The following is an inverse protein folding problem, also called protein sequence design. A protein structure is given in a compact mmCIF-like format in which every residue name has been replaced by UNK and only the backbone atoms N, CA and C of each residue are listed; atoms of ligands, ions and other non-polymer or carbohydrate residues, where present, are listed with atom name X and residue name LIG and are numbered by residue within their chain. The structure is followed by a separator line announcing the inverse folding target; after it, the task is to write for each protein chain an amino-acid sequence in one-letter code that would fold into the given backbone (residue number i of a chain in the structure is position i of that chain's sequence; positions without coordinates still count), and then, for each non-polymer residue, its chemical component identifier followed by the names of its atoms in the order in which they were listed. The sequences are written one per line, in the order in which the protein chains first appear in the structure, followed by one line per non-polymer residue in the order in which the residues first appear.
data_IF_245968679719
#
_entry.id   IF_245968679719
#
_cell.length_a   1.000
_cell.length_b   1.000
_cell.length_c   1.000
_cell.angle_alpha   90.00
_cell.angle_beta   90.00
_cell.angle_gamma   90.00
#
_symmetry.space_group_name_H-M   'P 1'
#
loop_
_entity.id
_entity.type
_entity.pdbx_description
1 polymer ?
#
# COMPACT_ATOMS: atom_id res chain seq x y z
N UNK A 1 -46.48 29.97 -20.80
CA UNK A 1 -45.33 28.53 -20.43
C UNK A 1 -44.65 28.96 -19.44
N UNK A 2 -44.81 28.60 -18.56
CA UNK A 2 -45.75 27.21 -17.88
C UNK A 2 -44.89 26.34 -17.41
N UNK A 3 -45.16 25.92 -15.89
CA UNK A 3 -44.47 24.69 -15.35
C UNK A 3 -44.76 23.20 -16.57
N UNK A 4 -43.89 22.74 -16.29
CA UNK A 4 -43.79 21.07 -16.20
C UNK A 4 -43.02 20.73 -14.97
N UNK A 5 -43.48 19.97 -13.95
CA UNK A 5 -42.74 18.81 -12.95
C UNK A 5 -42.74 17.68 -13.32
N UNK A 6 -41.60 16.84 -12.90
CA UNK A 6 -41.77 15.14 -12.91
C UNK A 6 -40.05 15.24 -12.23
N UNK A 7 -39.92 14.98 -10.41
CA UNK A 7 -40.37 14.08 -9.81
C UNK A 7 -40.09 12.59 -10.06
N UNK A 8 -39.71 12.18 -8.94
CA UNK A 8 -38.73 11.14 -8.29
C UNK A 8 -39.49 9.91 -8.58
N UNK A 9 -39.08 8.33 -9.10
CA UNK A 9 -38.87 7.21 -8.32
C UNK A 9 -38.09 6.80 -7.39
N UNK A 10 -38.16 6.11 -6.32
CA UNK A 10 -37.27 5.55 -5.91
C UNK A 10 -37.61 4.00 -5.63
N UNK A 11 -36.72 3.00 -5.71
CA UNK A 11 -37.03 1.87 -5.86
C UNK A 11 -36.07 1.03 -4.97
N UNK A 12 -36.18 1.21 -3.46
CA UNK A 12 -35.80 0.35 -2.19
C UNK A 12 -36.67 -0.99 -2.21
N UNK A 13 -35.36 -2.13 -2.33
CA UNK A 13 -35.88 -3.55 -2.44
C UNK A 13 -35.36 -3.82 -1.28
N UNK A 14 -35.99 -4.72 -0.03
CA UNK A 14 -35.63 -5.03 0.72
C UNK A 14 -36.20 -6.29 1.38
N UNK A 15 -35.06 -7.16 1.25
CA UNK A 15 -35.89 -9.22 1.84
C UNK A 15 -34.04 -9.15 2.15
N UNK A 16 -33.83 -10.43 2.77
CA UNK A 16 -34.95 -10.68 4.15
C UNK A 16 -33.82 -11.84 4.76
N UNK A 17 -34.13 -11.57 6.52
CA UNK A 17 -32.81 -12.73 6.91
C UNK A 17 -33.97 -13.90 6.86
N UNK A 18 -32.92 -15.66 6.76
CA UNK A 18 -33.30 -16.72 7.57
C UNK A 18 -32.59 -17.22 7.86
N UNK A 19 -32.10 -17.58 9.36
CA UNK A 19 -30.72 -18.20 9.92
C UNK A 19 -31.70 -19.54 10.11
N UNK A 20 -31.00 -20.54 10.30
CA UNK A 20 -31.10 -22.01 11.00
C UNK A 20 -30.15 -22.47 11.47
N UNK A 21 -30.25 -22.85 13.31
CA UNK A 21 -29.44 -23.62 13.44
C UNK A 21 -30.72 -24.70 13.63
N UNK A 22 -30.41 -26.22 13.79
CA UNK A 22 -29.33 -26.68 14.90
C UNK A 22 -29.88 -28.47 14.58
N UNK A 23 -28.31 -29.27 15.27
CA UNK A 23 -29.08 -30.27 16.26
C UNK A 23 -27.87 -31.23 17.19
N UNK A 24 -28.68 -31.64 18.16
CA UNK A 24 -27.40 -31.92 18.53
C UNK A 24 -27.66 -33.53 19.50
N UNK A 25 -26.67 -34.09 19.39
CA UNK A 25 -26.20 -35.14 20.66
C UNK A 25 -24.48 -35.61 20.73
N UNK A 26 -24.06 -36.71 21.52
CA UNK A 26 -24.71 -36.24 22.86
C UNK A 26 -23.76 -37.44 23.75
N UNK A 27 -22.78 -37.86 24.21
CA UNK A 27 -22.52 -38.96 25.09
C UNK A 27 -22.20 -40.04 24.78
N UNK A 28 -21.30 -40.94 25.90
CA UNK A 28 -20.86 -41.19 26.75
C UNK A 28 -19.97 -42.71 26.90
N UNK A 29 -18.96 -43.17 27.59
CA UNK A 29 -18.44 -42.82 29.06
C UNK A 29 -17.10 -44.20 29.45
N UNK A 30 -16.19 -43.49 30.28
CA UNK A 30 -15.43 -44.23 31.38
C UNK A 30 -14.17 -45.55 30.65
N UNK A 31 -13.69 -46.13 30.85
CA UNK A 31 -12.97 -46.07 32.59
C UNK A 31 -11.26 -46.59 32.50
N UNK A 32 -10.51 -46.74 32.78
CA UNK A 32 -9.38 -45.91 33.91
C UNK A 32 -8.41 -46.42 34.47
N UNK A 33 -7.21 -46.18 35.37
CA UNK A 33 -6.01 -47.06 35.83
C UNK A 33 -5.16 -47.69 35.04
N UNK A 34 -3.96 -48.30 35.27
CA UNK A 34 -2.88 -47.59 36.85
C UNK A 34 -1.36 -47.35 36.34
N UNK A 35 -0.66 -46.72 36.89
CA UNK A 35 0.68 -47.33 37.11
C UNK A 35 1.94 -47.34 36.05
N UNK A 36 3.17 -46.75 36.44
CA UNK A 36 4.12 -46.00 37.38
C UNK A 36 5.69 -46.26 36.67
N UNK A 37 5.98 -45.52 37.85
CA UNK A 37 7.66 -45.06 37.37
C UNK A 37 8.11 -44.11 36.83
N UNK A 38 9.33 -43.57 37.23
CA UNK A 38 10.08 -42.19 36.64
C UNK A 38 11.26 -42.70 35.95
N UNK A 39 11.94 -42.42 34.68
CA UNK A 39 12.90 -41.86 34.59
C UNK A 39 13.71 -40.83 33.64
N UNK A 40 14.47 -39.82 33.81
CA UNK A 40 14.94 -38.82 32.93
C UNK A 40 15.91 -38.78 31.78
N UNK A 41 15.63 -38.01 30.96
CA UNK A 41 16.62 -37.64 29.86
C UNK A 41 16.34 -37.06 28.58
N UNK A 42 16.71 -36.03 28.30
CA UNK A 42 16.80 -35.12 27.28
C UNK A 42 17.48 -34.95 26.39
N UNK A 43 16.88 -35.25 24.82
CA UNK A 43 17.78 -35.18 23.82
C UNK A 43 16.66 -34.76 22.64
N UNK A 44 16.16 -33.59 22.21
CA UNK A 44 14.98 -33.29 21.38
C UNK A 44 15.68 -32.80 20.06
N UNK A 45 16.05 -33.28 19.34
CA UNK A 45 17.00 -32.53 18.13
C UNK A 45 16.02 -32.17 17.61
N UNK A 46 15.88 -30.56 17.43
CA UNK A 46 15.57 -29.86 16.80
C UNK A 46 15.96 -29.90 15.25
N UNK A 47 15.36 -30.48 14.43
CA UNK A 47 15.59 -30.70 12.91
C UNK A 47 15.23 -29.10 12.21
N UNK A 48 16.42 -28.38 12.84
CA UNK A 48 16.87 -27.26 11.66
C UNK A 48 16.42 -27.84 10.42
N UNK A 49 14.90 -27.35 9.85
CA UNK A 49 14.90 -27.48 8.28
C UNK A 49 15.16 -26.72 7.32
N UNK A 50 16.36 -27.03 7.02
CA UNK A 50 17.29 -26.23 5.84
C UNK A 50 16.26 -25.21 5.09
N UNK A 51 16.16 -24.40 5.07
CA UNK A 51 15.15 -23.64 4.46
C UNK A 51 15.10 -23.79 3.03
N UNK A 52 14.16 -24.21 2.36
CA UNK A 52 14.37 -24.25 0.92
C UNK A 52 14.20 -23.56 0.38
N UNK A 53 15.75 -23.24 -0.97
CA UNK A 53 15.90 -21.92 -1.48
C UNK A 53 14.20 -21.85 -2.74
N UNK A 54 13.73 -20.49 -1.59
CA UNK A 54 12.72 -20.25 -1.65
C UNK A 54 12.13 -19.95 -3.07
N UNK A 55 11.30 -20.91 -3.47
CA UNK A 55 11.01 -20.85 -5.21
C UNK A 55 10.92 -19.95 -5.81
N UNK A 56 12.04 -19.40 -6.73
CA UNK A 56 12.37 -18.43 -7.64
C UNK A 56 11.06 -17.73 -8.32
N UNK A 57 10.02 -17.26 -7.61
CA UNK A 57 9.30 -16.26 -7.74
C UNK A 57 9.43 -15.15 -9.24
N UNK A 58 9.50 -15.55 -10.24
CA UNK A 58 9.47 -14.29 -11.44
C UNK A 58 8.43 -13.62 -11.24
N UNK A 59 7.19 -13.58 -10.48
CA UNK A 59 6.04 -12.65 -10.32
C UNK A 59 5.93 -12.53 -8.77
N UNK A 60 5.44 -11.49 -8.34
CA UNK A 60 4.53 -11.35 -7.25
C UNK A 60 3.57 -12.22 -6.75
N UNK A 61 3.75 -12.56 -4.98
CA UNK A 61 2.08 -13.38 -4.93
C UNK A 61 0.74 -12.74 -4.97
N UNK A 62 -0.07 -13.41 -5.48
CA UNK A 62 -1.57 -12.41 -5.33
C UNK A 62 -1.76 -11.61 -4.02
N UNK A 63 -1.47 -10.07 -4.30
CA UNK A 63 -1.77 -9.40 -2.90
C UNK A 63 -0.50 -8.74 -2.43
N UNK A 64 1.05 -9.45 -3.04
CA UNK A 64 2.03 -8.50 -3.19
C UNK A 64 2.62 -7.90 -3.98
N UNK A 65 1.62 -7.44 -4.93
CA UNK A 65 1.73 -5.87 -5.94
C UNK A 65 2.08 -4.89 -5.54
N UNK A 66 3.12 -3.79 -6.12
CA UNK A 66 3.58 -2.79 -5.28
C UNK A 66 2.28 -2.27 -4.57
N UNK A 67 2.28 -1.55 -3.93
CA UNK A 67 1.02 -0.81 -3.09
C UNK A 67 0.16 0.37 -3.68
N UNK A 68 0.15 0.80 -5.04
CA UNK A 68 0.20 2.40 -5.70
C UNK A 68 -0.96 3.12 -4.84
N UNK A 69 -2.05 2.42 -4.52
CA UNK A 69 -3.35 3.44 -4.03
C UNK A 69 -2.72 4.01 -2.19
N UNK A 70 -1.76 3.00 -1.58
CA UNK A 70 -1.06 4.03 -0.23
C UNK A 70 0.23 4.28 -0.70
N UNK A 71 1.17 4.61 -1.76
CA UNK A 71 1.88 5.41 -2.15
C UNK A 71 1.48 6.44 -2.91
N UNK A 72 0.43 6.51 -3.55
CA UNK A 72 -0.05 7.59 -3.92
C UNK A 72 -1.10 8.85 -2.75
N UNK A 73 -1.70 7.88 -1.45
CA UNK A 73 -1.84 8.52 -0.42
C UNK A 73 -0.69 9.24 0.40
N UNK A 74 0.47 8.09 0.49
CA UNK A 74 1.75 9.01 0.93
C UNK A 74 2.49 10.24 0.29
N UNK A 75 2.43 10.14 -0.69
CA UNK A 75 2.65 11.51 -1.85
C UNK A 75 1.55 12.41 -1.26
N UNK A 76 0.76 12.17 -1.99
CA UNK A 76 -0.45 13.66 -1.70
C UNK A 76 -0.40 14.04 -0.25
N UNK A 77 0.33 13.08 0.86
CA UNK A 77 -0.32 13.76 2.32
C UNK A 77 1.54 14.29 2.66
N UNK A 78 2.29 13.83 2.15
CA UNK A 78 3.30 14.77 2.67
C UNK A 78 3.77 16.10 1.98
N UNK A 79 3.47 15.96 0.28
CA UNK A 79 3.46 17.12 -0.57
C UNK A 79 2.09 18.47 0.41
N UNK A 80 1.07 17.64 0.27
CA UNK A 80 0.49 18.87 0.84
C UNK A 80 0.99 19.63 2.86
N UNK A 81 0.91 18.46 3.25
CA UNK A 81 2.12 18.64 4.89
C UNK A 81 2.83 19.55 4.56
N UNK A 82 3.82 19.32 3.40
CA UNK A 82 4.86 19.95 3.48
C UNK A 82 4.56 22.00 2.76
N UNK A 83 4.09 21.93 1.54
CA UNK A 83 3.76 22.60 0.56
C UNK A 83 2.67 23.83 0.84
N UNK A 84 1.79 22.76 1.46
CA UNK A 84 0.10 23.86 1.21
C UNK A 84 0.05 25.33 1.83
N UNK A 85 0.62 25.93 3.10
CA UNK A 85 1.17 27.43 3.21
C UNK A 85 2.43 27.87 3.12
N UNK A 86 2.76 27.34 1.82
CA UNK A 86 4.06 28.23 1.46
C UNK A 86 4.22 28.73 -0.03
N UNK A 87 5.13 29.90 0.33
CA UNK A 87 5.61 30.82 -1.14
C UNK A 87 6.68 29.97 -1.44
N UNK A 88 7.10 30.36 -2.39
CA UNK A 88 7.86 29.88 -3.88
C UNK A 88 9.25 31.02 -2.76
N UNK A 89 10.50 29.94 -3.05
CA UNK A 89 11.95 30.57 -2.68
C UNK A 89 12.69 29.74 -2.83
N UNK A 90 13.28 30.28 -4.15
CA UNK A 90 14.91 29.26 -5.06
C UNK A 90 15.96 28.63 -3.66
N UNK A 91 15.99 29.00 -3.05
CA UNK A 91 17.31 28.75 -1.69
C UNK A 91 16.92 27.62 -0.80
N UNK A 92 15.00 28.09 -0.27
CA UNK A 92 14.27 27.28 0.37
C UNK A 92 13.86 25.87 -0.17
N UNK A 93 13.42 26.24 -1.89
CA UNK A 93 13.08 24.74 -2.50
C UNK A 93 13.41 23.91 -3.05
N UNK A 94 14.32 23.89 -2.55
CA UNK A 94 15.90 23.06 -3.14
C UNK A 94 15.99 21.67 -1.56
N UNK A 95 15.75 22.76 -0.20
CA UNK A 95 15.52 21.88 1.42
C UNK A 95 13.66 21.14 1.11
N UNK A 96 13.21 21.96 0.54
CA UNK A 96 11.53 21.39 0.86
C UNK A 96 11.45 19.95 -0.60
N UNK A 97 12.13 20.36 -1.55
CA UNK A 97 12.54 19.03 -2.38
C UNK A 97 12.70 18.20 -1.83
N UNK A 98 14.41 17.86 -1.59
CA UNK A 98 14.74 17.29 -0.66
C UNK A 98 14.17 16.32 0.38
N UNK A 99 13.41 17.42 1.55
CA UNK A 99 13.14 16.81 2.63
C UNK A 99 11.71 15.88 2.16
N UNK A 100 10.75 16.40 1.32
CA UNK A 100 9.82 15.35 0.31
C UNK A 100 10.25 14.36 0.19
N UNK A 101 11.40 14.08 -0.84
CA UNK A 101 11.87 13.10 -1.27
C UNK A 101 12.50 12.05 -0.44
N UNK A 102 13.08 12.40 0.62
CA UNK A 102 13.59 11.95 2.05
C UNK A 102 12.60 10.99 2.35
N UNK A 103 11.04 11.50 3.06
CA UNK A 103 10.45 11.87 4.11
C UNK A 103 9.34 10.48 2.59
N UNK A 104 8.92 10.85 1.38
CA UNK A 104 8.22 9.62 0.90
C UNK A 104 9.02 8.23 0.46
N UNK A 105 9.98 8.69 0.56
CA UNK A 105 11.26 6.98 0.57
C UNK A 105 11.05 6.54 1.70
N UNK A 106 11.32 7.58 3.07
CA UNK A 106 10.75 6.28 3.71
C UNK A 106 9.57 5.73 4.51
N UNK A 107 8.64 6.86 4.45
CA UNK A 107 7.59 5.92 4.44
C UNK A 107 7.00 4.84 3.38
N UNK A 108 7.50 4.67 1.78
CA UNK A 108 7.54 3.83 1.15
C UNK A 108 8.23 2.65 2.19
N UNK A 109 9.67 3.08 2.35
CA UNK A 109 10.23 1.92 2.56
C UNK A 109 10.24 0.78 3.89
N UNK A 110 9.11 1.99 5.41
CA UNK A 110 8.57 1.24 6.00
C UNK A 110 7.46 0.67 5.70
N UNK A 111 6.62 0.54 4.96
CA UNK A 111 5.94 -0.08 4.30
C UNK A 111 5.84 -1.64 3.97
N UNK A 112 5.32 -2.89 4.96
CA UNK A 112 5.72 -4.41 4.76
C UNK A 112 5.45 -4.99 3.37
N UNK A 113 4.79 -4.33 3.05
CA UNK A 113 4.08 -4.33 1.83
C UNK A 113 5.43 -4.16 0.11
N UNK A 114 6.32 -3.60 0.73
CA UNK A 114 7.58 -3.47 -0.27
C UNK A 114 8.37 -4.20 -0.01
N UNK A 115 8.71 -5.13 0.07
CA UNK A 115 9.53 -6.08 0.78
C UNK A 115 10.76 -6.85 -0.40
N UNK A 116 9.80 -6.87 -1.57
CA UNK A 116 10.12 -7.34 -3.29
C UNK A 116 10.75 -6.22 -4.00
N UNK A 117 10.35 -5.20 -3.57
CA UNK A 117 10.49 -3.88 -4.59
C UNK A 117 11.72 -3.20 -4.36
N UNK A 118 12.21 -2.42 -5.64
CA UNK A 118 12.67 -1.14 -5.12
C UNK A 118 12.26 0.05 -5.40
N UNK A 119 12.79 0.96 -5.26
CA UNK A 119 11.97 2.32 -5.72
C UNK A 119 12.67 3.23 -5.54
N UNK A 120 12.25 4.04 -6.67
CA UNK A 120 12.96 5.45 -6.97
C UNK A 120 12.11 6.60 -6.66
N UNK A 121 11.80 7.88 -6.24
CA UNK A 121 11.36 8.98 -5.71
C UNK A 121 12.39 10.24 -6.54
N UNK A 122 11.26 10.28 -7.35
CA UNK A 122 11.66 11.69 -8.38
C UNK A 122 10.80 13.20 -7.77
N UNK A 123 11.28 14.53 -7.05
CA UNK A 123 9.94 15.17 -7.20
C UNK A 123 11.19 16.57 -7.76
N UNK A 124 9.97 17.15 -8.73
CA UNK A 124 10.62 18.35 -9.16
C UNK A 124 9.68 19.50 -8.72
N UNK A 125 10.09 20.62 -7.89
CA UNK A 125 9.27 21.86 -7.59
C UNK A 125 9.96 22.86 -8.04
N UNK A 126 8.81 23.27 -8.76
CA UNK A 126 9.34 24.67 -9.15
C UNK A 126 8.18 25.86 -9.48
N UNK A 127 8.29 27.42 -9.20
CA UNK A 127 7.44 28.21 -9.62
C UNK A 127 6.42 28.43 -10.44
N UNK A 128 5.36 28.88 -9.72
CA UNK A 128 3.94 29.42 -10.66
C UNK A 128 4.07 30.48 -11.48
N UNK A 129 3.98 30.69 -12.58
CA UNK A 129 4.03 32.04 -13.06
C UNK A 129 3.09 32.53 -14.15
N UNK A 130 2.79 31.71 -14.30
CA UNK A 130 1.53 31.44 -15.26
C UNK A 130 2.86 31.22 -16.84
N UNK A 131 3.50 29.87 -16.92
CA UNK A 131 4.38 29.50 -18.21
C UNK A 131 3.91 28.23 -18.00
N UNK A 132 3.31 27.49 -19.28
CA UNK A 132 2.65 26.23 -19.16
C UNK A 132 4.70 25.35 -19.21
N UNK A 133 4.43 24.39 -18.48
CA UNK A 133 5.50 23.14 -17.87
C UNK A 133 4.83 21.70 -18.11
N UNK A 134 5.70 21.31 -18.97
CA UNK A 134 5.31 19.47 -18.89
C UNK A 134 6.14 18.25 -19.00
N UNK A 135 5.63 17.70 -17.81
CA UNK A 135 6.58 16.19 -17.19
C UNK A 135 6.22 15.56 -18.08
N UNK A 136 7.11 14.18 -18.19
CA UNK A 136 7.20 13.46 -18.90
C UNK A 136 8.29 12.29 -18.29
N UNK A 137 7.62 10.80 -18.13
CA UNK A 137 8.78 10.07 -17.50
C UNK A 137 8.46 9.27 -18.39
N UNK A 138 9.44 8.29 -18.85
CA UNK A 138 9.55 7.13 -19.48
C UNK A 138 10.38 5.85 -19.37
N UNK A 139 9.93 4.37 -19.30
CA UNK A 139 10.30 3.71 -18.76
C UNK A 139 10.80 2.35 -19.30
N UNK A 140 12.08 1.35 -18.91
CA UNK A 140 11.69 -0.03 -19.92
C UNK A 140 11.86 -1.35 -19.12
N UNK A 141 10.95 -2.10 -18.71
CA UNK A 141 10.58 -2.66 -17.19
C UNK A 141 9.55 -3.62 -17.79
N UNK A 142 9.05 -4.59 -16.62
CA UNK A 142 8.44 -5.66 -16.55
C UNK A 142 6.93 -5.31 -16.63
N UNK A 143 5.84 -4.91 -17.67
CA UNK A 143 4.66 -4.79 -17.56
C UNK A 143 3.37 -5.38 -16.33
N UNK A 144 4.25 -6.53 -16.10
CA UNK A 144 3.19 -7.11 -15.24
C UNK A 144 3.64 -7.12 -13.74
N UNK A 145 5.01 -6.83 -13.45
CA UNK A 145 5.65 -6.63 -12.12
C UNK A 145 5.90 -4.79 -11.73
N UNK A 146 6.55 -4.43 -12.58
CA UNK A 146 7.13 -2.69 -12.35
C UNK A 146 6.07 -1.88 -12.59
N UNK A 147 6.45 -1.00 -12.15
CA UNK A 147 4.97 0.51 -11.54
C UNK A 147 5.66 1.61 -11.39
N UNK A 148 4.56 2.56 -11.74
CA UNK A 148 5.11 4.13 -11.45
C UNK A 148 3.82 4.50 -10.31
N UNK A 149 3.88 5.71 -9.61
CA UNK A 149 2.38 6.63 -9.15
C UNK A 149 3.66 7.98 -9.75
N UNK A 150 2.68 8.75 -10.30
CA UNK A 150 2.92 10.32 -10.45
C UNK A 150 2.18 11.07 -9.48
N UNK A 151 1.45 11.92 -8.81
CA UNK A 151 1.19 13.26 -8.62
C UNK A 151 1.45 14.33 -8.65
N UNK A 152 0.81 15.22 -8.56
CA UNK A 152 0.72 16.74 -8.84
C UNK A 152 -0.03 17.19 -7.76
N UNK A 153 0.79 18.50 -6.89
CA UNK A 153 0.46 19.54 -6.28
C UNK A 153 0.66 20.81 -6.76
N UNK A 154 0.07 21.67 -6.44
CA UNK A 154 -0.36 23.11 -7.10
C UNK A 154 -1.03 23.84 -6.17
N UNK A 155 -0.12 25.11 -5.75
CA UNK A 155 -0.30 26.53 -4.87
C UNK A 155 -0.18 27.37 -5.55
N UNK A 156 -1.19 28.80 -4.82
CA UNK A 156 -0.72 30.08 -6.27
C UNK A 156 0.42 30.49 -6.26
N UNK A 157 1.43 30.46 -5.86
CA UNK A 157 3.01 30.58 -6.21
C UNK A 157 3.85 29.38 -7.05
N UNK A 158 3.72 27.96 -6.71
CA UNK A 158 4.25 27.09 -6.84
C UNK A 158 4.06 25.65 -7.31
N UNK A 159 4.27 24.74 -7.87
CA UNK A 159 3.49 23.39 -8.03
C UNK A 159 5.07 22.28 -7.54
N UNK A 160 4.25 21.30 -7.82
CA UNK A 160 5.23 20.01 -7.03
C UNK A 160 4.98 18.48 -7.94
N UNK A 161 5.74 18.27 -8.52
CA UNK A 161 5.40 17.19 -9.11
C UNK A 161 6.42 16.05 -8.34
N UNK A 162 5.67 14.89 -7.73
CA UNK A 162 6.43 13.71 -7.82
C UNK A 162 5.85 12.18 -7.94
N UNK A 163 7.10 11.70 -8.33
CA UNK A 163 6.67 10.09 -9.23
C UNK A 163 7.85 9.24 -8.87
N UNK A 164 6.71 8.19 -8.22
CA UNK A 164 7.76 6.84 -7.34
C UNK A 164 7.47 6.01 -8.81
N UNK A 165 9.16 5.36 -9.05
CA UNK A 165 9.40 4.43 -9.82
C UNK A 165 9.15 3.31 -9.04
N UNK A 166 9.30 1.74 -9.35
CA UNK A 166 8.87 0.63 -8.43
C UNK A 166 9.19 -0.38 -9.40
N UNK A 167 10.41 -1.22 -8.31
CA UNK A 167 11.25 -2.36 -9.88
C UNK A 167 10.80 -3.26 -8.59
N UNK A 168 10.92 -4.66 -9.77
CA UNK A 168 10.49 -6.12 -8.64
C UNK A 168 12.13 -6.67 -8.58
N UNK A 169 12.10 -6.54 -7.41
CA UNK A 169 13.79 -7.47 -7.33
C UNK A 169 13.18 -9.03 -7.61
N UNK A 170 13.52 -9.58 -8.45
CA UNK A 170 13.73 -11.05 -8.81
C UNK A 170 14.94 -11.56 -7.88
#
# INVERSE_FOLDING_TARGET
MSDEKKSMNTKKVERSVRKKASNTASQHKTQTQSASAQLSADAEMEEEAVGQPAAYSMRPAFGESFPLPIVRNIINSTMAAKLKDKIYDKDIAKIWTREIADEVNQQIAASPKVKRYKHVVQVMLGQELGAGSTYLSRCCWDCDCDTSVTEVFTNTSLFCVCTVFATYQY
#
